data_IF_387950766981
#
_entry.id   IF_387950766981
#
_cell.length_a   1.000
_cell.length_b   1.000
_cell.length_c   1.000
_cell.angle_alpha   90.00
_cell.angle_beta   90.00
_cell.angle_gamma   90.00
#
_symmetry.space_group_name_H-M   'P 1'
#
loop_
_entity.id
_entity.type
_entity.pdbx_description
1 polymer ?
#
# COMPACT_ATOMS: atom_id res chain seq x y z
N UNK A 1 26.51 6.38 -6.81
CA UNK A 1 26.29 6.24 -8.00
C UNK A 1 24.94 6.26 -8.66
N UNK A 2 24.07 6.51 -9.24
CA UNK A 2 22.91 5.83 -9.05
C UNK A 2 22.48 4.78 -9.97
N UNK A 3 21.76 3.45 -9.16
CA UNK A 3 21.90 2.38 -10.77
C UNK A 3 21.30 2.32 -11.99
N UNK A 4 20.33 3.94 -11.46
CA UNK A 4 19.24 3.93 -12.95
C UNK A 4 19.96 4.93 -13.39
N UNK A 5 19.63 5.33 -14.89
CA UNK A 5 20.16 6.65 -15.74
C UNK A 5 18.84 7.73 -15.34
N UNK A 6 19.33 9.35 -15.42
CA UNK A 6 18.61 10.12 -15.23
C UNK A 6 16.77 10.16 -15.77
N UNK A 7 16.12 10.35 -15.43
CA UNK A 7 14.90 10.13 -16.36
C UNK A 7 14.81 10.61 -17.51
N UNK A 8 14.44 10.70 -18.62
CA UNK A 8 14.24 11.62 -19.61
C UNK A 8 12.19 11.75 -19.51
N UNK A 9 11.23 10.99 -18.73
CA UNK A 9 10.11 11.20 -18.76
C UNK A 9 9.91 12.46 -18.50
N UNK A 10 8.80 13.17 -19.28
CA UNK A 10 8.22 14.31 -18.84
C UNK A 10 7.14 14.58 -17.88
N UNK A 11 8.24 15.32 -16.65
CA UNK A 11 7.33 16.13 -15.76
C UNK A 11 6.00 16.57 -16.10
N UNK A 12 5.09 16.45 -15.50
CA UNK A 12 3.41 17.52 -15.62
C UNK A 12 4.27 18.31 -14.82
N UNK A 13 3.20 19.75 -15.21
CA UNK A 13 3.35 20.74 -14.52
C UNK A 13 2.50 21.19 -12.92
N UNK A 14 1.43 20.28 -13.45
CA UNK A 14 0.40 20.55 -12.74
C UNK A 14 -0.20 19.09 -11.22
N UNK A 15 0.56 17.97 -12.24
CA UNK A 15 -0.03 16.89 -11.46
C UNK A 15 0.98 17.06 -9.99
N UNK A 16 0.61 16.98 -8.27
CA UNK A 16 1.72 17.09 -7.00
C UNK A 16 3.14 16.51 -7.29
N UNK A 17 4.06 16.96 -7.08
CA UNK A 17 4.88 16.17 -7.00
C UNK A 17 5.96 15.77 -6.14
N UNK A 18 5.82 14.45 -6.34
CA UNK A 18 6.09 13.17 -5.27
C UNK A 18 7.16 12.42 -4.95
N UNK A 19 8.11 12.55 -3.96
CA UNK A 19 9.49 12.12 -3.72
C UNK A 19 9.05 10.68 -3.67
N UNK A 20 9.72 10.00 -4.21
CA UNK A 20 10.32 8.07 -4.29
C UNK A 20 12.20 8.46 -4.41
N UNK A 21 12.20 7.51 -3.35
CA UNK A 21 13.25 6.47 -2.87
C UNK A 21 13.37 4.67 -3.09
N UNK A 22 14.43 4.82 -3.76
CA UNK A 22 14.24 3.23 -4.15
C UNK A 22 15.89 3.10 -3.76
N UNK A 23 15.57 1.45 -2.78
CA UNK A 23 17.26 1.38 -2.41
C UNK A 23 17.62 -0.04 -3.49
N UNK A 24 18.48 -0.54 -3.27
CA UNK A 24 19.06 -1.97 -3.92
C UNK A 24 20.10 -2.61 -3.01
N UNK A 25 20.73 -3.26 -3.85
CA UNK A 25 22.39 -4.21 -2.99
C UNK A 25 23.28 -3.34 -3.82
N UNK A 26 24.26 -3.21 -3.49
CA UNK A 26 25.43 -2.73 -4.08
C UNK A 26 26.62 -4.07 -4.37
N UNK A 27 27.70 -4.34 -5.47
CA UNK A 27 28.30 -4.98 -5.67
C UNK A 27 28.73 -6.06 -4.56
N UNK A 28 29.23 -5.29 -3.17
CA UNK A 28 29.63 -5.41 -2.14
C UNK A 28 28.38 -6.04 -1.46
N UNK A 29 27.23 -6.32 -1.55
CA UNK A 29 26.08 -7.01 -0.77
C UNK A 29 25.76 -5.97 -0.11
N UNK A 30 26.36 -4.29 0.09
CA UNK A 30 25.23 -3.51 1.07
C UNK A 30 24.13 -3.00 0.49
N UNK A 31 23.65 -2.43 1.53
CA UNK A 31 22.33 -1.66 1.09
C UNK A 31 22.29 -0.81 1.10
N UNK A 32 21.89 -0.08 -0.17
CA UNK A 32 22.25 1.29 -0.90
C UNK A 32 20.91 1.96 -1.27
N UNK A 33 21.26 3.63 -1.48
CA UNK A 33 20.19 4.38 -2.03
C UNK A 33 20.23 4.38 -3.41
N UNK A 34 20.00 3.62 -4.44
CA UNK A 34 19.45 3.58 -5.82
C UNK A 34 19.22 4.71 -6.68
N UNK A 35 18.41 5.32 -6.26
CA UNK A 35 17.59 6.19 -6.42
C UNK A 35 16.74 7.02 -5.60
N UNK A 36 16.87 8.79 -5.68
CA UNK A 36 15.92 9.35 -5.13
C UNK A 36 15.73 10.39 -5.25
N UNK A 37 14.72 11.07 -5.79
CA UNK A 37 13.69 12.46 -6.50
C UNK A 37 12.55 12.04 -6.53
N UNK A 38 12.25 13.03 -7.70
CA UNK A 38 10.56 12.87 -8.06
C UNK A 38 10.08 11.93 -8.54
N UNK A 39 9.30 11.66 -8.49
CA UNK A 39 8.42 9.93 -8.83
C UNK A 39 8.23 10.20 -10.59
N UNK A 40 8.92 10.00 -11.56
CA UNK A 40 8.73 10.66 -12.61
C UNK A 40 7.84 9.83 -13.57
N UNK A 41 7.34 8.95 -13.20
CA UNK A 41 5.46 7.33 -13.90
C UNK A 41 4.61 8.52 -14.07
N UNK A 42 4.87 9.86 -14.19
CA UNK A 42 3.90 10.56 -14.39
C UNK A 42 2.38 10.55 -15.33
N UNK A 43 1.30 10.31 -15.32
CA UNK A 43 0.37 10.29 -16.51
C UNK A 43 -0.99 10.68 -16.19
N UNK A 44 -0.91 12.44 -16.59
CA UNK A 44 -2.18 13.39 -16.58
C UNK A 44 -2.85 13.39 -17.55
N UNK A 45 -4.11 13.51 -16.87
CA UNK A 45 -5.44 13.54 -18.36
C UNK A 45 -5.11 14.85 -18.80
N UNK A 46 -5.15 14.61 -20.53
CA UNK A 46 -5.21 15.87 -20.80
C UNK A 46 -6.30 16.71 -21.28
N UNK A 47 -7.58 15.88 -20.87
CA UNK A 47 -8.63 17.27 -21.01
C UNK A 47 -8.59 18.00 -19.20
N UNK A 48 -7.97 17.48 -18.23
CA UNK A 48 -8.14 17.65 -16.86
C UNK A 48 -7.33 17.90 -16.32
N UNK A 49 -5.91 19.28 -16.28
CA UNK A 49 -4.94 19.30 -15.70
C UNK A 49 -5.18 19.28 -14.10
N UNK A 50 -3.94 18.48 -13.69
CA UNK A 50 -3.79 17.85 -12.02
C UNK A 50 -4.90 16.74 -11.84
N UNK A 51 -5.82 16.10 -12.73
CA UNK A 51 -6.33 14.86 -12.46
C UNK A 51 -5.09 13.74 -13.43
N UNK A 52 -5.15 12.70 -12.71
CA UNK A 52 -4.08 11.88 -13.34
C UNK A 52 -3.58 10.73 -12.42
N UNK A 53 -2.43 10.22 -12.63
CA UNK A 53 -1.94 9.02 -11.43
C UNK A 53 -0.04 9.11 -11.51
N UNK A 54 0.55 8.70 -10.66
CA UNK A 54 2.02 8.71 -10.51
C UNK A 54 2.19 7.30 -10.35
N UNK A 55 2.95 6.54 -11.02
CA UNK A 55 3.44 5.46 -10.96
C UNK A 55 4.78 5.07 -10.11
N UNK A 56 5.16 4.69 -9.36
CA UNK A 56 6.03 4.43 -8.40
C UNK A 56 7.01 3.21 -8.61
N UNK A 57 6.20 1.96 -8.98
CA UNK A 57 6.44 0.95 -9.09
C UNK A 57 5.43 -0.26 -9.36
N UNK A 58 6.09 -1.15 -10.81
CA UNK A 58 5.30 -1.96 -11.53
C UNK A 58 6.27 -3.32 -11.51
N UNK A 59 5.41 -4.33 -11.34
CA UNK A 59 6.03 -5.79 -11.71
C UNK A 59 5.26 -6.55 -12.34
N UNK A 60 5.44 -7.89 -13.18
CA UNK A 60 4.70 -8.62 -13.83
C UNK A 60 5.16 -10.62 -13.86
N UNK A 61 5.92 -10.59 -12.22
CA UNK A 61 6.53 -11.55 -11.90
C UNK A 61 6.15 -11.64 -9.90
N UNK A 62 5.92 -12.42 -9.81
CA UNK A 62 5.25 -12.73 -8.40
C UNK A 62 6.60 -14.61 -8.12
N UNK A 63 7.28 -14.76 -7.18
CA UNK A 63 8.25 -13.65 -6.66
C UNK A 63 8.92 -12.72 -7.50
N UNK A 64 8.86 -11.41 -6.99
CA UNK A 64 9.43 -10.15 -8.17
C UNK A 64 10.77 -10.17 -7.83
N UNK A 65 11.90 -9.80 -9.21
CA UNK A 65 13.28 -9.39 -9.30
C UNK A 65 13.84 -8.89 -8.21
N UNK A 66 14.22 -9.27 -7.30
CA UNK A 66 15.22 -8.27 -6.45
C UNK A 66 16.22 -7.20 -7.43
N UNK A 67 16.49 -8.18 -8.40
CA UNK A 67 17.92 -7.36 -8.71
C UNK A 67 17.17 -6.92 -10.59
N UNK A 68 18.10 -6.24 -10.68
CA UNK A 68 17.22 -4.87 -12.07
C UNK A 68 17.78 -3.73 -12.17
N UNK A 69 18.20 -3.13 -13.37
CA UNK A 69 18.23 -1.67 -13.80
C UNK A 69 17.61 -0.80 -14.09
N UNK A 70 16.13 -1.64 -14.55
CA UNK A 70 15.07 -0.95 -15.25
C UNK A 70 14.09 -0.38 -13.96
N UNK A 71 13.46 0.91 -14.70
CA UNK A 71 12.68 1.68 -13.43
C UNK A 71 11.47 1.18 -13.95
N UNK A 72 10.91 0.59 -13.40
CA UNK A 72 9.62 -0.23 -13.56
C UNK A 72 8.63 0.84 -13.48
N UNK A 73 8.28 2.01 -12.98
CA UNK A 73 7.34 2.41 -12.77
C UNK A 73 7.55 3.65 -13.95
N UNK A 74 8.00 3.37 -15.13
CA UNK A 74 7.95 4.30 -16.17
C UNK A 74 7.86 3.12 -17.74
N UNK A 75 7.18 1.82 -17.20
CA UNK A 75 6.51 1.11 -17.68
C UNK A 75 5.42 1.18 -18.68
N UNK A 76 4.84 0.97 -19.45
CA UNK A 76 3.07 1.18 -20.38
C UNK A 76 2.92 1.46 -19.20
N UNK A 77 1.52 1.95 -19.27
CA UNK A 77 0.30 1.64 -18.15
C UNK A 77 -0.12 0.51 -18.62
N UNK A 78 -0.58 -0.48 -17.51
CA UNK A 78 -1.31 -1.67 -17.55
C UNK A 78 -2.69 -1.31 -16.69
N UNK A 79 -3.42 -1.23 -16.33
CA UNK A 79 -4.44 -1.25 -15.37
C UNK A 79 -5.38 -2.74 -15.57
N UNK A 80 -5.83 -3.70 -14.71
CA UNK A 80 -5.54 -2.51 -13.02
C UNK A 80 -3.93 -3.41 -12.55
N UNK A 81 -2.92 -3.12 -13.23
CA UNK A 81 -1.95 -3.58 -13.20
C UNK A 81 -1.51 -5.08 -13.60
N UNK A 82 -0.21 -5.26 -13.91
CA UNK A 82 0.14 -6.59 -14.63
C UNK A 82 -0.49 -8.05 -14.11
N UNK A 83 -0.41 -8.96 -14.50
CA UNK A 83 -0.71 -10.27 -13.71
C UNK A 83 -0.13 -11.60 -14.27
N UNK A 84 0.90 -12.25 -13.24
CA UNK A 84 0.21 -12.36 -11.80
C UNK A 84 1.46 -11.12 -10.36
N UNK A 85 1.59 -10.20 -11.27
CA UNK A 85 2.11 -9.00 -10.59
C UNK A 85 1.15 -7.98 -9.80
N UNK A 86 1.58 -6.79 -10.18
CA UNK A 86 0.62 -5.75 -10.10
C UNK A 86 1.32 -4.07 -10.00
N UNK A 87 0.88 -2.86 -9.24
CA UNK A 87 1.86 -1.96 -9.29
C UNK A 87 1.36 -1.11 -8.03
N UNK A 88 2.07 0.20 -7.48
CA UNK A 88 2.40 0.86 -6.91
C UNK A 88 1.97 2.00 -7.10
N UNK A 89 0.90 2.89 -7.14
CA UNK A 89 0.55 4.23 -7.69
C UNK A 89 -0.57 5.90 -6.85
N UNK A 90 0.07 6.44 -7.04
CA UNK A 90 -0.67 6.99 -6.23
C UNK A 90 -1.84 8.20 -7.30
N UNK A 91 -3.29 8.11 -7.10
CA UNK A 91 -4.10 8.55 -7.89
C UNK A 91 -4.67 10.26 -7.60
N UNK A 92 -4.39 11.06 -8.72
CA UNK A 92 -4.52 12.38 -8.00
C UNK A 92 -6.13 12.99 -8.55
N UNK A 93 -7.00 12.94 -7.61
CA UNK A 93 -8.08 13.35 -7.86
C UNK A 93 -9.04 14.87 -7.54
N UNK A 94 -9.51 15.39 -8.18
CA UNK A 94 -9.69 16.93 -7.77
C UNK A 94 -11.07 16.92 -7.18
N UNK A 95 -11.09 18.30 -6.51
CA UNK A 95 -12.25 18.76 -5.90
C UNK A 95 -13.15 19.36 -7.27
N UNK A 96 -14.01 20.29 -6.47
CA UNK A 96 -14.87 20.96 -7.54
C UNK A 96 -14.53 22.10 -7.67
N UNK A 97 -14.01 22.83 -6.47
CA UNK A 97 -13.49 23.97 -6.88
C UNK A 97 -12.17 24.04 -7.57
N UNK A 98 -11.59 23.17 -8.16
CA UNK A 98 -10.29 23.07 -8.92
C UNK A 98 -10.75 23.11 -10.52
N UNK A 99 -12.04 23.50 -10.81
CA UNK A 99 -12.93 23.06 -12.08
C UNK A 99 -13.63 24.52 -13.37
N UNK A 100 -13.05 24.24 -14.32
CA UNK A 100 -13.82 25.01 -15.14
C UNK A 100 -14.79 23.77 -15.55
N UNK A 101 -16.01 24.35 -15.41
CA UNK A 101 -17.44 23.45 -15.89
C UNK A 101 -17.70 21.96 -15.06
N UNK A 102 -19.08 22.08 -15.53
CA UNK A 102 -19.95 21.00 -14.80
C UNK A 102 -19.86 19.69 -15.98
N UNK A 103 -19.19 18.73 -15.86
CA UNK A 103 -19.38 17.30 -16.28
C UNK A 103 -20.02 16.35 -15.84
N UNK A 104 -21.54 16.26 -16.32
CA UNK A 104 -22.20 15.76 -15.92
C UNK A 104 -22.22 13.69 -15.72
N UNK A 105 -22.45 13.41 -14.71
CA UNK A 105 -22.36 12.05 -14.19
C UNK A 105 -22.85 11.67 -15.59
N UNK A 106 -22.12 10.23 -15.63
CA UNK A 106 -22.63 9.03 -16.82
C UNK A 106 -23.82 7.99 -15.89
N UNK A 107 -25.14 8.07 -15.97
CA UNK A 107 -26.13 7.05 -15.50
C UNK A 107 -25.77 5.99 -14.99
N UNK A 108 -26.29 5.52 -14.88
CA UNK A 108 -26.25 3.62 -13.84
C UNK A 108 -26.73 3.06 -15.43
N UNK A 109 -25.70 1.88 -15.81
CA UNK A 109 -25.61 0.86 -16.86
C UNK A 109 -25.45 -0.35 -16.35
N UNK A 110 -26.17 -1.66 -16.87
CA UNK A 110 -25.29 -2.66 -17.15
C UNK A 110 -23.72 -2.81 -17.48
N UNK A 111 -23.15 -3.54 -16.59
CA UNK A 111 -21.97 -4.00 -16.11
C UNK A 111 -21.26 -4.12 -17.37
N UNK A 112 -20.00 -3.33 -17.90
CA UNK A 112 -19.12 -3.85 -18.97
C UNK A 112 -18.01 -3.67 -18.77
N UNK A 113 -17.01 -4.51 -19.64
CA UNK A 113 -15.92 -4.81 -20.04
C UNK A 113 -15.23 -3.65 -20.08
N UNK A 114 -14.09 -3.18 -19.20
CA UNK A 114 -13.41 -1.89 -19.83
C UNK A 114 -12.06 -1.99 -19.68
N UNK A 115 -11.27 -1.30 -20.24
CA UNK A 115 -9.52 -1.37 -20.51
C UNK A 115 -9.16 -2.53 -21.46
N UNK A 116 -7.65 -2.46 -21.52
CA UNK A 116 -7.02 -2.86 -22.43
C UNK A 116 -7.09 -4.55 -22.36
N UNK A 117 -6.39 -5.04 -20.50
CA UNK A 117 -6.52 -6.11 -20.50
C UNK A 117 -7.82 -6.63 -20.04
N UNK A 118 -8.79 -6.41 -20.39
CA UNK A 118 -10.13 -7.04 -19.93
C UNK A 118 -9.97 -7.01 -18.31
N UNK A 119 -9.38 -6.62 -17.51
CA UNK A 119 -9.50 -7.25 -16.01
C UNK A 119 -10.32 -6.10 -15.51
N UNK A 120 -11.21 -5.21 -16.18
CA UNK A 120 -11.68 -3.83 -15.45
C UNK A 120 -13.34 -3.75 -16.00
N UNK A 121 -14.53 -3.76 -15.21
CA UNK A 121 -15.34 -3.29 -15.75
C UNK A 121 -16.27 -2.17 -14.60
N UNK A 122 -17.28 -1.37 -15.81
CA UNK A 122 -17.75 -0.23 -15.03
C UNK A 122 -19.26 -0.60 -15.32
N UNK A 123 -20.08 -0.07 -14.47
CA UNK A 123 -21.57 0.56 -14.49
C UNK A 123 -22.32 1.65 -14.20
N UNK A 124 -21.41 2.72 -14.92
CA UNK A 124 -21.54 3.95 -14.50
C UNK A 124 -22.16 4.46 -13.14
N UNK A 125 -22.65 5.17 -12.91
CA UNK A 125 -23.38 5.87 -11.52
C UNK A 125 -22.83 6.86 -11.50
N UNK A 126 -21.60 7.60 -12.09
CA UNK A 126 -20.40 8.44 -11.68
C UNK A 126 -19.72 8.70 -13.11
N UNK A 127 -18.44 9.02 -13.03
CA UNK A 127 -17.22 9.06 -13.99
C UNK A 127 -17.53 10.29 -14.61
N UNK A 128 -16.77 10.99 -13.18
CA UNK A 128 -16.45 12.85 -14.14
C UNK A 128 -15.37 13.27 -13.62
N UNK A 129 -15.02 14.48 -13.27
CA UNK A 129 -13.82 14.95 -12.92
C UNK A 129 -13.24 14.39 -11.47
N UNK A 130 -14.23 14.55 -10.20
CA UNK A 130 -13.89 14.52 -8.94
C UNK A 130 -14.71 13.18 -8.30
N UNK A 131 -15.32 12.44 -9.29
CA UNK A 131 -16.36 11.48 -8.97
C UNK A 131 -15.60 10.32 -9.96
N UNK A 132 -15.40 8.93 -9.66
CA UNK A 132 -14.63 7.66 -10.72
C UNK A 132 -16.44 7.43 -10.74
N UNK A 133 -16.23 5.96 -12.05
CA UNK A 133 -17.68 5.47 -11.92
C UNK A 133 -17.62 4.47 -11.09
N UNK A 134 -18.45 3.60 -10.90
CA UNK A 134 -18.62 2.15 -9.99
C UNK A 134 -18.07 1.28 -10.99
N UNK A 135 -16.77 1.15 -10.57
CA UNK A 135 -15.94 -0.16 -11.05
C UNK A 135 -15.80 -0.97 -10.17
N UNK A 136 -14.69 -2.02 -10.91
CA UNK A 136 -14.55 -3.60 -10.23
C UNK A 136 -13.38 -3.94 -11.02
N UNK A 137 -12.47 -4.34 -10.49
CA UNK A 137 -11.21 -5.10 -11.17
C UNK A 137 -10.18 -6.39 -10.50
N UNK A 138 -10.23 -7.24 -11.55
CA UNK A 138 -9.33 -8.59 -11.20
C UNK A 138 -7.91 -8.47 -10.31
N UNK A 139 -8.46 -7.53 -8.96
CA UNK A 139 -6.81 -7.27 -8.22
C UNK A 139 -7.83 -7.16 -6.34
N UNK A 140 -6.47 -7.39 -5.53
CA UNK A 140 -6.93 -6.73 -4.22
C UNK A 140 -6.16 -5.13 -4.11
N UNK A 141 -6.47 -4.57 -4.02
CA UNK A 141 -5.84 -2.77 -3.65
C UNK A 141 -5.78 -2.81 -2.49
N UNK A 142 -4.40 -2.41 -2.10
CA UNK A 142 -4.41 -1.70 -0.81
C UNK A 142 -4.61 -0.24 -1.16
N UNK A 143 -5.73 0.67 -0.62
CA UNK A 143 -5.87 2.16 -0.88
C UNK A 143 -5.64 2.42 0.20
N UNK A 144 -4.60 3.15 0.35
CA UNK A 144 -3.73 4.58 1.33
C UNK A 144 -4.06 5.99 1.40
N UNK A 145 -4.81 6.57 2.27
CA UNK A 145 -5.23 8.01 1.78
C UNK A 145 -4.23 8.83 2.38
N UNK A 146 -3.26 9.52 1.60
CA UNK A 146 -2.47 10.63 1.93
C UNK A 146 -2.70 11.86 2.42
N UNK A 147 -3.04 12.08 1.37
CA UNK A 147 -3.97 13.90 1.25
C UNK A 147 -5.78 14.01 1.31
N UNK A 148 -6.25 14.98 1.87
CA UNK A 148 -7.43 15.78 1.67
C UNK A 148 -8.66 14.68 1.64
N UNK A 149 -9.69 14.41 1.30
CA UNK A 149 -11.19 13.92 1.46
C UNK A 149 -11.05 12.98 0.43
N UNK A 150 -11.96 11.73 0.80
CA UNK A 150 -12.43 10.62 -0.38
C UNK A 150 -14.28 10.16 0.28
N UNK A 151 -15.06 10.14 -0.46
CA UNK A 151 -16.23 8.57 0.05
C UNK A 151 -15.90 7.55 -1.09
N UNK A 152 -15.96 6.53 -0.35
CA UNK A 152 -16.14 5.14 -0.68
C UNK A 152 -17.57 5.21 -0.82
N UNK A 153 -18.06 4.65 -1.81
CA UNK A 153 -19.52 4.07 -2.22
C UNK A 153 -19.25 2.87 -2.71
N UNK A 154 -19.83 1.92 -1.74
CA UNK A 154 -20.42 0.39 -2.58
C UNK A 154 -21.88 0.44 -2.20
N UNK A 155 -22.61 -0.74 -2.62
CA UNK A 155 -24.10 -0.75 -2.96
C UNK A 155 -24.78 -0.83 -1.34
N UNK A 156 -24.48 -1.18 -0.12
CA UNK A 156 -24.76 -1.29 1.07
C UNK A 156 -24.76 0.25 1.62
N UNK A 157 -23.35 0.77 1.59
CA UNK A 157 -23.70 1.93 2.16
C UNK A 157 -22.34 2.59 1.17
N UNK A 158 -22.30 4.14 2.15
CA UNK A 158 -20.71 4.76 1.92
C UNK A 158 -19.99 5.05 3.49
N UNK A 159 -18.94 5.25 3.44
CA UNK A 159 -18.03 5.42 4.03
C UNK A 159 -17.14 6.64 3.80
N UNK A 160 -16.79 7.72 4.49
CA UNK A 160 -15.59 9.00 4.36
C UNK A 160 -14.16 8.20 4.68
N UNK A 161 -13.36 8.76 4.13
CA UNK A 161 -12.24 7.91 4.29
C UNK A 161 -11.07 9.58 4.26
N UNK A 162 -9.90 9.35 5.22
CA UNK A 162 -9.24 10.69 5.44
C UNK A 162 -7.70 10.09 5.71
N UNK A 163 -6.65 10.88 5.52
CA UNK A 163 -5.12 10.76 5.74
C UNK A 163 -4.95 9.80 6.55
N UNK A 164 -4.51 8.39 5.97
CA UNK A 164 -4.30 7.27 7.32
C UNK A 164 -4.98 6.47 7.32
N UNK A 165 -6.78 6.51 6.51
CA UNK A 165 -7.09 5.60 6.68
C UNK A 165 -6.73 4.23 5.32
N UNK A 166 -7.14 3.11 5.39
CA UNK A 166 -7.02 2.30 4.34
C UNK A 166 -7.85 1.37 3.97
N UNK A 167 -8.30 1.24 2.95
CA UNK A 167 -8.78 0.44 2.52
C UNK A 167 -8.52 -1.00 1.98
N UNK A 168 -8.77 -1.85 2.17
CA UNK A 168 -8.57 -3.17 1.43
C UNK A 168 -9.75 -3.41 0.65
N UNK A 169 -9.27 -3.36 -0.47
CA UNK A 169 -11.04 -3.68 -1.53
C UNK A 169 -10.44 -5.18 -2.35
N UNK A 170 -11.46 -6.09 -1.84
CA UNK A 170 -11.15 -7.34 -2.55
C UNK A 170 -12.42 -7.35 -3.77
N UNK A 171 -11.80 -6.92 -4.71
CA UNK A 171 -12.30 -7.38 -6.17
C UNK A 171 -13.79 -6.68 -6.13
N UNK A 172 -14.19 -6.01 -5.08
CA UNK A 172 -15.63 -5.07 -4.93
C UNK A 172 -15.71 -4.70 -6.06
N UNK A 173 -17.09 -4.17 -6.06
CA UNK A 173 -17.40 -2.92 -6.77
C UNK A 173 -17.52 -1.93 -6.29
N UNK A 174 -17.05 -0.36 -6.55
CA UNK A 174 -16.68 0.87 -5.76
C UNK A 174 -16.59 1.45 -7.09
N UNK A 175 -17.16 2.85 -6.03
CA UNK A 175 -17.35 4.34 -6.71
C UNK A 175 -16.10 4.69 -5.60
N UNK A 176 -15.64 5.92 -5.91
CA UNK A 176 -14.47 7.07 -5.28
C UNK A 176 -14.96 8.49 -5.70
N UNK A 177 -15.35 8.80 -4.83
CA UNK A 177 -15.93 10.75 -4.77
C UNK A 177 -15.04 11.55 -4.35
N UNK A 178 -14.11 12.21 -4.44
CA UNK A 178 -13.32 13.48 -3.95
C UNK A 178 -14.11 14.29 -4.20
N UNK A 179 -15.31 14.75 -4.38
CA UNK A 179 -15.97 15.95 -4.88
C UNK A 179 -15.54 17.12 -3.51
N UNK A 180 -15.35 17.05 -2.29
CA UNK A 180 -15.11 17.81 -1.48
C UNK A 180 -13.63 19.12 -1.49
N UNK A 181 -13.08 17.65 -1.24
CA UNK A 181 -11.59 18.37 -0.90
C UNK A 181 -10.29 17.94 -1.84
N UNK A 182 -10.68 17.08 -3.09
CA UNK A 182 -9.82 16.48 -3.57
C UNK A 182 -9.12 14.85 -2.83
N UNK A 183 -8.38 14.35 -3.65
CA UNK A 183 -7.38 12.93 -2.78
C UNK A 183 -6.62 13.03 -3.37
N UNK A 184 -5.23 12.83 -2.79
CA UNK A 184 -4.20 11.56 -3.25
C UNK A 184 -4.04 10.29 -2.46
N UNK A 185 -4.41 9.04 -3.17
CA UNK A 185 -4.46 8.10 -2.59
C UNK A 185 -3.64 6.97 -3.44
N UNK A 186 -2.66 6.37 -2.35
CA UNK A 186 -1.87 5.52 -3.03
C UNK A 186 -2.52 4.24 -2.91
N UNK A 187 -2.48 3.24 -4.09
CA UNK A 187 -2.92 2.09 -4.23
C UNK A 187 -1.60 1.16 -5.13
N UNK A 188 -1.59 -0.18 -3.40
CA UNK A 188 -0.82 -0.95 -4.18
C UNK A 188 -1.94 -2.07 -4.79
N UNK A 189 -2.18 -2.26 -5.89
CA UNK A 189 -2.76 -3.32 -6.78
C UNK A 189 -2.54 -4.61 -6.87
N UNK A 190 -2.68 -5.63 -6.44
CA UNK A 190 -2.35 -6.50 -6.51
C UNK A 190 -3.04 -7.79 -7.23
N UNK A 191 -2.88 -7.94 -8.26
CA UNK A 191 -3.32 -8.71 -9.20
C UNK A 191 -3.80 -10.56 -8.77
N UNK A 192 -5.37 -9.84 -8.75
CA UNK A 192 -6.62 -11.28 -8.20
C UNK A 192 -6.91 -12.20 -9.42
N UNK A 193 -7.75 -13.48 -9.25
CA UNK A 193 -8.37 -14.26 -10.38
C UNK A 193 -9.60 -14.24 -9.56
N UNK A 194 -10.70 -13.73 -10.59
CA UNK A 194 -12.26 -13.76 -10.26
C UNK A 194 -12.59 -15.20 -10.76
N UNK A 195 -12.77 -15.74 -10.11
CA UNK A 195 -14.19 -16.93 -10.57
C UNK A 195 -15.40 -16.36 -10.83
N UNK A 196 -16.06 -17.29 -11.74
CA UNK A 196 -17.56 -17.16 -12.15
C UNK A 196 -17.73 -16.00 -13.75
N UNK A 197 -18.90 -16.25 -13.83
CA UNK A 197 -19.15 -15.83 -15.17
C UNK A 197 -19.63 -13.99 -15.23
N UNK A 198 -18.65 -13.25 -16.05
CA UNK A 198 -19.07 -11.71 -16.03
C UNK A 198 -20.52 -11.07 -16.53
N UNK A 199 -21.52 -11.92 -16.05
CA UNK A 199 -22.72 -11.77 -15.96
C UNK A 199 -23.30 -11.16 -14.85
N UNK A 200 -22.85 -10.94 -13.66
CA UNK A 200 -22.92 -10.67 -12.06
C UNK A 200 -22.40 -11.34 -11.16
N UNK A 201 -22.06 -12.45 -11.67
CA UNK A 201 -21.41 -13.41 -10.34
C UNK A 201 -19.88 -13.59 -10.55
N UNK A 202 -19.10 -12.99 -11.00
CA UNK A 202 -17.88 -12.81 -11.40
C UNK A 202 -16.92 -11.86 -10.28
N UNK A 203 -16.24 -12.69 -9.87
CA UNK A 203 -15.39 -12.21 -8.46
C UNK A 203 -16.53 -12.12 -7.28
N UNK A 204 -16.98 -12.71 -7.12
CA UNK A 204 -17.90 -13.20 -5.83
C UNK A 204 -16.38 -13.57 -5.02
N UNK A 205 -16.62 -13.67 -3.72
CA UNK A 205 -16.39 -14.31 -2.13
C UNK A 205 -16.19 -15.40 -2.68
N UNK A 206 -15.39 -16.59 -2.86
CA UNK A 206 -15.07 -17.88 -2.85
C UNK A 206 -14.99 -18.56 -1.37
N UNK A 207 -14.90 -18.10 -0.78
CA UNK A 207 -14.71 -18.75 0.59
C UNK A 207 -15.65 -17.83 1.19
N UNK A 208 -16.69 -18.55 2.32
CA UNK A 208 -16.71 -18.00 3.65
C UNK A 208 -15.82 -18.55 5.17
N UNK A 209 -15.72 -17.11 5.35
CA UNK A 209 -14.40 -16.47 6.51
C UNK A 209 -15.23 -15.89 7.58
N UNK A 210 -15.14 -15.85 8.59
CA UNK A 210 -15.25 -15.28 9.64
C UNK A 210 -14.47 -13.85 9.55
N UNK A 211 -15.17 -12.78 9.22
CA UNK A 211 -14.89 -11.36 9.65
C UNK A 211 -14.34 -10.82 10.95
N UNK A 212 -13.03 -10.49 10.83
CA UNK A 212 -12.67 -10.22 12.76
C UNK A 212 -12.52 -8.92 12.94
N UNK A 213 -13.30 -8.38 14.19
CA UNK A 213 -12.98 -7.13 14.61
C UNK A 213 -12.34 -6.87 15.55
N UNK A 214 -12.35 -5.80 16.53
CA UNK A 214 -11.68 -5.88 17.57
C UNK A 214 -12.45 -5.95 18.90
N UNK A 215 -12.20 -7.23 19.36
CA UNK A 215 -13.35 -7.07 20.81
C UNK A 215 -13.69 -5.88 21.58
N UNK A 216 -14.82 -5.56 22.21
CA UNK A 216 -15.75 -5.01 22.72
C UNK A 216 -14.55 -4.22 24.06
N UNK A 217 -14.22 -3.54 23.99
CA UNK A 217 -13.59 -2.77 25.18
C UNK A 217 -12.24 -2.86 25.58
N UNK A 218 -11.76 -3.69 24.30
CA UNK A 218 -9.96 -3.78 24.01
C UNK A 218 -9.22 -2.54 23.87
N UNK A 219 -8.82 -1.92 24.80
CA UNK A 219 -7.94 -0.78 25.11
C UNK A 219 -6.64 -1.24 24.54
N UNK A 220 -6.16 -0.23 23.34
CA UNK A 220 -4.88 -0.31 23.20
C UNK A 220 -3.65 0.80 23.87
N UNK A 221 -2.36 -0.03 23.94
CA UNK A 221 -1.32 0.69 24.50
C UNK A 221 -1.24 1.86 24.99
N UNK A 222 -0.53 2.89 26.11
CA UNK A 222 -0.82 4.28 25.31
C UNK A 222 -0.02 4.78 24.20
N UNK A 223 0.05 5.86 23.75
CA UNK A 223 0.30 6.46 22.83
C UNK A 223 0.25 5.62 21.77
N UNK A 224 -0.32 4.62 21.53
CA UNK A 224 -0.63 3.53 20.02
C UNK A 224 -1.90 3.86 19.25
N UNK A 225 -2.27 4.91 18.88
CA UNK A 225 -3.39 4.78 17.83
C UNK A 225 -4.02 3.80 17.04
N UNK A 226 -5.20 3.36 17.26
CA UNK A 226 -5.96 2.55 16.33
C UNK A 226 -5.68 2.52 14.59
N UNK A 227 -5.31 1.76 14.15
CA UNK A 227 -5.40 1.89 12.57
C UNK A 227 -6.63 1.13 12.10
N UNK A 228 -6.86 2.20 11.38
CA UNK A 228 -8.36 1.95 10.79
C UNK A 228 -8.55 1.23 8.85
N UNK A 229 -9.36 0.02 8.95
CA UNK A 229 -9.05 -1.03 8.32
C UNK A 229 -10.87 -0.82 7.41
N UNK A 230 -10.38 -0.64 6.74
CA UNK A 230 -12.16 -1.27 5.98
C UNK A 230 -11.98 -1.98 4.45
N UNK A 231 -12.62 -2.79 5.13
CA UNK A 231 -12.59 -4.02 4.32
C UNK A 231 -13.85 -4.07 2.96
N UNK A 232 -13.62 -4.53 1.55
CA UNK A 232 -14.88 -4.29 0.65
C UNK A 232 -14.90 -5.59 -0.72
N UNK A 233 -15.75 -5.97 -0.57
CA UNK A 233 -16.15 -7.90 -1.41
C UNK A 233 -17.77 -7.64 -2.03
N UNK A 234 -17.40 -8.34 -3.08
CA UNK A 234 -18.99 -8.80 -3.46
C UNK A 234 -18.97 -9.92 -2.88
N UNK A 235 -20.60 -9.82 -1.92
CA UNK A 235 -20.81 -11.38 -1.68
C UNK A 235 -22.33 -11.74 -2.22
N UNK A 236 -23.05 -11.00 -2.77
CA UNK A 236 -24.21 -11.39 -3.86
C UNK A 236 -23.50 -10.54 -5.01
N UNK A 237 -24.09 -11.62 -6.16
CA UNK A 237 -23.89 -11.37 -7.61
C UNK A 237 -24.60 -9.68 -7.63
N UNK A 238 -23.55 -8.52 -8.28
CA UNK A 238 -23.72 -7.01 -8.66
C UNK A 238 -23.53 -6.74 -7.42
N UNK A 239 -23.61 -6.71 -6.20
CA UNK A 239 -23.56 -6.52 -4.83
C UNK A 239 -22.29 -6.48 -3.97
N UNK A 240 -21.67 -4.96 -4.41
CA UNK A 240 -20.61 -4.74 -3.21
C UNK A 240 -20.89 -4.32 -1.77
N UNK A 241 -20.12 -4.80 -0.53
CA UNK A 241 -20.68 -4.68 0.88
C UNK A 241 -19.26 -3.81 1.32
N UNK A 242 -19.50 -3.09 2.37
CA UNK A 242 -18.41 -2.94 3.37
C UNK A 242 -18.70 -4.06 4.41
N UNK A 243 -17.65 -5.06 4.70
CA UNK A 243 -18.16 -5.90 5.46
C UNK A 243 -17.16 -5.83 7.04
N UNK A 244 -16.20 -4.77 6.83
CA UNK A 244 -15.06 -4.67 7.90
C UNK A 244 -15.16 -3.00 7.86
N UNK A 245 -15.50 -2.07 8.97
CA UNK A 245 -15.15 -0.69 8.96
C UNK A 245 -14.91 -0.57 10.23
N UNK A 246 -13.13 -0.33 11.17
CA UNK A 246 -12.82 0.15 12.48
C UNK A 246 -11.30 -0.40 12.62
N UNK A 247 -10.91 -0.30 13.43
CA UNK A 247 -9.82 -0.59 14.14
C UNK A 247 -9.59 -2.08 13.38
N UNK A 248 -7.96 -2.05 12.90
CA UNK A 248 -7.48 -3.63 12.63
C UNK A 248 -7.36 -4.46 14.16
N UNK A 249 -7.89 -5.82 13.99
CA UNK A 249 -8.05 -6.66 15.23
C UNK A 249 -6.32 -6.92 15.36
N UNK A 250 -5.48 -7.19 14.84
CA UNK A 250 -4.41 -7.76 14.82
C UNK A 250 -3.09 -6.39 14.98
N UNK A 251 -2.94 -6.44 16.54
CA UNK A 251 -2.03 -5.69 16.92
C UNK A 251 -0.52 -6.55 17.86
N UNK A 252 0.51 -6.29 17.39
CA UNK A 252 1.51 -6.73 18.29
C UNK A 252 2.27 -5.34 18.30
N UNK A 253 2.79 -4.92 19.84
CA UNK A 253 3.51 -4.07 20.54
C UNK A 253 4.90 -4.47 20.61
N UNK A 254 5.78 -4.32 21.15
CA UNK A 254 7.40 -3.91 21.94
C UNK A 254 7.68 -3.52 22.74
N UNK A 255 7.53 -4.02 24.48
CA UNK A 255 7.83 -3.79 25.82
C UNK A 255 8.71 -2.59 25.78
N UNK A 256 9.60 -3.17 25.13
CA UNK A 256 11.37 -2.07 24.63
C UNK A 256 11.40 -1.24 24.14
N UNK A 257 10.55 -0.98 23.23
CA UNK A 257 9.68 0.59 22.56
C UNK A 257 8.76 0.77 23.03
N UNK A 258 8.45 1.34 24.23
CA UNK A 258 6.97 1.67 24.10
C UNK A 258 6.04 3.17 23.71
N UNK A 259 5.04 2.87 22.81
CA UNK A 259 4.58 3.40 21.70
C UNK A 259 4.83 3.22 20.74
N UNK A 260 5.32 1.88 20.55
CA UNK A 260 5.67 0.98 19.05
C UNK A 260 4.41 -0.33 18.75
N UNK A 261 4.00 0.22 17.69
CA UNK A 261 2.49 -1.09 17.11
C UNK A 261 2.87 -1.29 16.02
N UNK A 262 2.36 -2.64 15.89
CA UNK A 262 2.36 -3.09 14.51
C UNK A 262 1.09 -3.89 14.48
N UNK A 263 0.26 -3.15 13.04
CA UNK A 263 -1.01 -3.42 12.68
C UNK A 263 -0.99 -4.60 11.71
N UNK A 264 -1.38 -5.37 11.71
CA UNK A 264 -1.42 -6.23 10.25
C UNK A 264 -2.54 -6.15 9.76
N UNK A 265 -3.35 -5.70 8.71
CA UNK A 265 -4.29 -5.28 7.71
C UNK A 265 -4.75 -6.60 6.93
N UNK A 266 -4.10 -7.10 6.28
CA UNK A 266 -4.22 -8.05 5.25
C UNK A 266 -3.01 -8.86 4.73
N UNK A 267 -3.21 -10.48 4.25
CA UNK A 267 -2.47 -11.03 3.64
C UNK A 267 -2.46 -12.26 2.55
N UNK A 268 -1.90 -11.86 1.76
CA UNK A 268 -2.29 -12.72 0.30
C UNK A 268 -0.99 -13.36 0.65
N UNK A 269 -1.99 -14.92 0.27
CA UNK A 269 -0.69 -16.03 0.59
C UNK A 269 -0.43 -16.79 -0.72
N UNK A 270 -0.88 -16.13 -1.94
CA UNK A 270 -0.16 -16.55 -2.84
C UNK A 270 -0.89 -15.45 -3.89
N UNK A 271 0.04 -15.50 -5.66
CA UNK A 271 -1.14 -14.88 -6.71
C UNK A 271 -0.83 -15.75 -7.59
N UNK A 272 -2.55 -15.74 -8.46
CA UNK A 272 -2.97 -14.13 -8.14
C UNK A 272 -3.70 -14.18 -6.59
N UNK A 273 -4.13 -13.15 -6.00
CA UNK A 273 -4.73 -13.31 -4.88
C UNK A 273 -6.26 -13.69 -4.89
N UNK A 274 -6.97 -14.31 -3.91
CA UNK A 274 -8.15 -14.64 -3.56
C UNK A 274 -8.53 -13.66 -3.03
N UNK A 275 -10.17 -14.47 -3.52
CA UNK A 275 -11.68 -13.16 -3.25
C UNK A 275 -11.89 -13.80 -1.91
N UNK A 276 -11.45 -13.12 -0.81
CA UNK A 276 -12.16 -13.74 0.62
C UNK A 276 -12.38 -12.42 1.39
N UNK A 277 -13.16 -12.41 2.40
CA UNK A 277 -14.14 -11.22 3.26
C UNK A 277 -12.80 -10.81 4.21
N UNK A 278 -12.09 -11.89 5.00
CA UNK A 278 -11.17 -11.58 5.85
C UNK A 278 -9.86 -12.93 5.51
N UNK A 279 -8.50 -12.17 5.71
CA UNK A 279 -7.65 -12.81 6.16
C UNK A 279 -6.34 -12.70 7.37
N UNK A 280 -7.23 -11.85 8.12
CA UNK A 280 -6.48 -11.92 9.26
C UNK A 280 -6.36 -13.43 10.07
N UNK A 281 -7.29 -14.41 10.02
CA UNK A 281 -6.94 -15.43 10.46
C UNK A 281 -5.88 -16.59 10.64
N UNK A 282 -5.40 -16.04 9.21
CA UNK A 282 -4.11 -16.95 9.07
C UNK A 282 -2.98 -16.33 9.92
N UNK A 283 -2.09 -17.42 9.85
CA UNK A 283 -0.82 -17.68 11.18
C UNK A 283 -0.14 -15.92 11.14
N UNK A 284 0.23 -15.50 11.72
CA UNK A 284 0.83 -14.03 12.15
C UNK A 284 2.23 -14.24 11.53
N UNK A 285 2.70 -13.11 10.37
CA UNK A 285 3.64 -13.20 9.57
C UNK A 285 4.39 -11.54 9.20
N UNK A 286 5.55 -11.28 9.71
CA UNK A 286 5.95 -9.56 9.26
C UNK A 286 6.53 -9.86 7.95
N UNK A 287 6.67 -10.58 7.48
CA UNK A 287 6.95 -10.68 5.99
C UNK A 287 6.53 -11.83 5.09
N UNK A 288 5.68 -11.78 4.01
CA UNK A 288 4.80 -12.32 3.21
C UNK A 288 5.18 -14.06 3.02
N UNK A 289 4.15 -14.92 3.17
CA UNK A 289 4.97 -16.38 2.71
C UNK A 289 5.52 -16.50 1.28
N UNK A 290 5.55 -17.01 0.66
CA UNK A 290 6.57 -17.42 -0.51
C UNK A 290 5.14 -17.30 -1.27
N UNK A 291 5.28 -16.48 -2.46
CA UNK A 291 4.49 -16.13 -3.41
C UNK A 291 3.60 -15.02 -3.34
N UNK A 292 3.53 -14.22 -1.60
CA UNK A 292 2.46 -13.47 -1.08
C UNK A 292 2.22 -12.66 -0.81
N UNK A 293 1.98 -11.03 -0.28
CA UNK A 293 2.09 -10.11 0.28
C UNK A 293 1.29 -10.03 1.58
N UNK A 294 1.78 -9.39 2.77
CA UNK A 294 1.66 -8.78 3.86
C UNK A 294 1.38 -6.94 3.51
N UNK A 295 0.37 -7.06 4.07
CA UNK A 295 0.41 -5.51 4.75
C UNK A 295 0.21 -4.92 5.81
N UNK A 296 1.37 -3.95 6.26
CA UNK A 296 1.38 -3.98 7.98
C UNK A 296 1.31 -2.24 8.18
N UNK A 297 1.00 -2.12 9.14
CA UNK A 297 1.48 -0.42 9.32
C UNK A 297 1.73 -0.35 11.34
N UNK A 298 2.94 -0.05 10.74
CA UNK A 298 4.19 0.71 12.03
C UNK A 298 3.86 1.56 12.55
N UNK A 299 3.48 2.01 13.35
CA UNK A 299 3.91 3.34 14.54
C UNK A 299 4.99 3.25 15.56
N UNK A 300 5.91 4.11 15.08
CA UNK A 300 7.35 4.01 15.38
C UNK A 300 7.39 5.57 16.56
N UNK A 301 7.47 5.16 17.88
CA UNK A 301 7.96 6.00 18.81
C UNK A 301 8.98 6.69 18.29
N UNK A 302 9.22 7.76 19.33
CA UNK A 302 10.39 8.89 18.81
C UNK A 302 11.51 7.81 19.42
N UNK A 303 12.80 7.62 18.63
CA UNK A 303 13.94 7.09 18.98
C UNK A 303 14.15 7.23 20.79
N UNK A 304 14.41 8.60 21.33
CA UNK A 304 14.90 9.08 22.17
C UNK A 304 14.05 8.59 23.82
N UNK A 305 12.93 7.56 23.17
CA UNK A 305 11.51 6.81 24.42
C UNK A 305 12.49 5.82 24.66
N UNK A 306 13.49 4.90 23.66
CA UNK A 306 13.82 3.46 23.93
C UNK A 306 15.14 3.60 23.76
N UNK A 307 15.80 4.63 23.35
CA UNK A 307 17.32 4.40 22.65
C UNK A 307 18.10 4.62 24.17
N UNK A 308 19.19 3.41 24.30
CA UNK A 308 19.91 3.42 25.44
C UNK A 308 19.03 2.28 26.19
N UNK A 309 17.75 1.77 26.01
CA UNK A 309 17.08 0.64 26.91
C UNK A 309 16.73 -0.33 26.55
N UNK A 310 16.78 -0.88 24.92
CA UNK A 310 16.62 -1.72 24.26
C UNK A 310 17.78 -1.37 23.07
N UNK A 311 18.57 -3.04 23.56
CA UNK A 311 19.69 -3.49 22.50
C UNK A 311 19.09 -4.94 21.72
N UNK A 312 20.05 -5.03 21.09
CA UNK A 312 19.97 -6.27 20.34
C UNK A 312 19.18 -7.92 20.97
N UNK A 313 19.27 -7.80 22.19
CA UNK A 313 18.44 -8.99 22.87
C UNK A 313 16.81 -8.52 22.99
N UNK A 314 16.79 -7.74 22.83
CA UNK A 314 15.07 -6.93 23.17
C UNK A 314 14.56 -6.96 21.52
N UNK A 315 15.52 -6.83 20.81
CA UNK A 315 15.25 -6.86 19.05
C UNK A 315 15.04 -8.56 18.65
N UNK A 316 15.75 -9.50 19.00
CA UNK A 316 15.99 -10.79 18.90
C UNK A 316 14.39 -11.18 19.82
N UNK A 317 14.24 -10.57 20.94
CA UNK A 317 12.87 -10.92 21.74
C UNK A 317 11.80 -10.69 20.64
N UNK A 318 12.01 -9.40 19.82
CA UNK A 318 10.57 -9.05 19.33
C UNK A 318 10.27 -9.42 18.00
N UNK A 319 11.76 -10.05 17.38
CA UNK A 319 11.25 -10.22 16.18
C UNK A 319 11.26 -12.30 16.65
N UNK A 320 11.45 -12.67 17.76
CA UNK A 320 10.84 -14.18 17.80
C UNK A 320 8.76 -13.91 18.09
N UNK A 321 8.77 -13.12 18.56
CA UNK A 321 7.62 -12.78 19.00
C UNK A 321 6.29 -12.55 17.78
N UNK A 322 7.11 -11.66 17.08
CA UNK A 322 6.43 -12.06 15.47
C UNK A 322 6.38 -13.09 14.14
N UNK A 323 7.26 -14.10 14.77
CA UNK A 323 7.69 -15.21 14.15
C UNK A 323 9.20 -14.72 12.52
N UNK A 324 9.68 -13.48 13.11
CA UNK A 324 10.31 -13.08 11.68
C UNK A 324 12.29 -13.19 12.34
N UNK A 325 12.37 -14.22 13.12
CA UNK A 325 13.77 -14.51 13.00
C UNK A 325 14.68 -14.68 12.11
N UNK A 326 14.21 -15.34 10.69
CA UNK A 326 14.68 -15.65 9.73
C UNK A 326 15.47 -14.09 8.87
N UNK A 327 14.57 -13.35 9.45
CA UNK A 327 15.09 -11.72 8.33
C UNK A 327 16.10 -11.05 9.60
N UNK A 328 15.76 -11.26 10.88
CA UNK A 328 16.59 -10.26 11.41
C UNK A 328 17.95 -10.45 11.50
N UNK A 329 18.31 -9.28 11.53
CA UNK A 329 20.36 -9.17 11.62
C UNK A 329 20.79 -8.34 12.52
N UNK A 330 19.74 -7.54 13.38
CA UNK A 330 19.62 -7.17 15.06
C UNK A 330 20.86 -6.54 15.20
N UNK A 331 21.37 -5.60 14.77
CA UNK A 331 22.41 -4.59 15.26
C UNK A 331 23.90 -4.74 14.64
N UNK A 332 23.03 -5.34 13.22
CA UNK A 332 24.17 -5.11 12.00
C UNK A 332 24.67 -3.96 11.65
N UNK A 333 23.22 -3.36 11.85
CA UNK A 333 23.51 -1.46 11.42
C UNK A 333 24.26 -0.74 12.93
N UNK A 334 25.15 -0.29 12.60
CA UNK A 334 25.61 0.32 13.81
C UNK A 334 24.11 1.25 14.78
N UNK A 335 24.19 0.85 16.06
CA UNK A 335 23.11 1.89 16.52
C UNK A 335 21.94 1.58 16.53
N UNK A 336 21.89 0.57 15.23
CA UNK A 336 20.01 0.11 15.19
C UNK A 336 20.50 -1.28 15.50
N UNK A 337 19.36 -1.76 16.96
CA UNK A 337 19.71 -3.05 17.78
C UNK A 337 18.45 -3.77 16.82
N UNK A 338 17.36 -3.59 15.80
CA UNK A 338 16.64 -3.61 15.36
C UNK A 338 16.56 -3.99 13.93
N UNK A 339 17.82 -3.20 13.34
CA UNK A 339 17.91 -3.91 11.59
C UNK A 339 17.40 -5.62 11.47
N UNK A 340 17.46 -5.87 10.10
CA UNK A 340 16.59 -7.08 9.61
C UNK A 340 17.06 -6.84 8.08
N UNK A 341 17.28 -7.75 7.15
CA UNK A 341 17.55 -8.15 5.54
C UNK A 341 16.27 -9.14 5.19
N UNK A 342 15.76 -9.03 4.22
CA UNK A 342 14.80 -9.88 3.74
C UNK A 342 14.59 -10.42 2.72
N UNK A 343 14.48 -11.21 1.87
CA UNK A 343 14.55 -11.12 0.20
C UNK A 343 13.09 -10.66 -0.62
N UNK A 344 12.81 -9.70 -0.16
CA UNK A 344 11.51 -8.97 -0.39
C UNK A 344 11.42 -7.74 -1.08
N UNK A 345 10.57 -7.28 -1.69
CA UNK A 345 10.24 -5.90 -2.14
C UNK A 345 8.76 -5.13 -1.27
N UNK A 346 9.36 -3.74 -0.56
CA UNK A 346 8.77 -3.26 0.21
C UNK A 346 8.20 -1.71 -0.35
N UNK A 347 7.21 -1.46 -0.26
CA UNK A 347 6.66 -0.33 -0.40
C UNK A 347 6.22 0.37 1.17
N UNK A 348 6.98 1.27 1.17
CA UNK A 348 7.01 2.11 2.46
C UNK A 348 6.08 3.03 1.97
N UNK A 349 4.98 3.87 2.45
CA UNK A 349 4.42 4.68 2.64
C UNK A 349 3.70 5.60 3.73
N UNK A 350 4.69 6.53 3.94
CA UNK A 350 4.68 7.02 5.42
C UNK A 350 3.40 8.18 5.39
N UNK A 351 2.64 7.86 6.10
CA UNK A 351 1.01 8.42 6.87
C UNK A 351 1.45 9.83 7.29
N UNK A 352 2.05 9.63 8.64
CA UNK A 352 2.39 10.43 9.80
C UNK A 352 3.43 10.96 10.31
N UNK A 353 4.00 11.85 10.05
CA UNK A 353 5.65 12.44 10.76
C UNK A 353 6.45 12.01 9.71
N UNK A 354 7.59 11.86 10.09
CA UNK A 354 8.86 11.34 9.30
C UNK A 354 9.94 10.24 9.64
N UNK A 355 9.91 9.00 8.86
CA UNK A 355 10.70 7.74 9.48
C UNK A 355 12.00 7.93 8.01
N UNK A 356 12.84 7.39 9.10
CA UNK A 356 14.30 7.36 8.83
C UNK A 356 14.52 5.90 7.94
N UNK A 357 14.36 5.46 6.61
CA UNK A 357 15.20 4.46 6.44
C UNK A 357 16.66 4.63 6.34
N UNK A 358 17.35 3.41 7.28
CA UNK A 358 19.12 3.57 7.97
C UNK A 358 19.33 1.79 6.85
N UNK A 359 20.41 2.36 5.97
CA UNK A 359 20.95 1.32 5.34
C UNK A 359 22.30 1.23 5.83
N UNK A 360 22.92 -0.17 5.11
CA UNK A 360 24.38 0.08 4.93
C UNK A 360 25.64 1.08 4.74
N UNK A 361 24.94 1.58 4.01
CA UNK A 361 26.14 2.62 3.20
C UNK A 361 25.50 4.08 3.25
N UNK A 362 24.30 4.69 4.43
CA UNK A 362 23.91 5.65 4.34
C UNK A 362 22.35 5.80 4.78
N UNK A 363 21.36 6.58 4.73
CA UNK A 363 20.19 6.86 5.67
C UNK A 363 19.56 8.06 4.42
N UNK A 364 18.42 8.00 4.27
CA UNK A 364 17.42 9.09 4.15
C UNK A 364 16.22 9.25 4.91
N UNK A 365 15.31 10.37 4.62
CA UNK A 365 13.56 10.35 5.49
C UNK A 365 12.94 11.00 4.53
N UNK A 366 11.91 9.87 4.72
CA UNK A 366 10.68 9.60 3.96
C UNK A 366 9.23 10.93 5.16
N UNK A 367 8.93 11.63 4.41
CA UNK A 367 8.18 12.35 5.02
C UNK A 367 6.57 11.89 4.81
N UNK A 368 5.33 12.17 5.73
CA UNK A 368 4.27 11.94 5.29
C UNK A 368 3.61 12.47 3.60
N UNK A 369 3.58 11.15 3.36
CA UNK A 369 2.98 11.27 1.57
C UNK A 369 4.01 10.61 0.53
N UNK A 370 5.51 10.90 1.38
CA UNK A 370 6.59 9.89 0.39
C UNK A 370 6.50 8.47 0.72
N UNK A 371 7.12 8.27 -0.75
CA UNK A 371 6.98 6.88 -0.56
C UNK A 371 8.62 6.07 -0.95
N UNK A 372 8.96 4.97 0.03
CA UNK A 372 10.19 3.97 -0.43
C UNK A 372 9.70 3.26 -1.15
N UNK A 373 10.39 2.52 -2.03
CA UNK A 373 10.74 1.30 -2.79
C UNK A 373 11.83 0.46 -2.31
N UNK A 374 11.98 -0.21 -1.26
CA UNK A 374 12.97 -1.31 -0.41
C UNK A 374 12.87 -2.71 -1.26
N UNK A 375 14.11 -2.59 -1.77
CA UNK A 375 14.14 -3.90 -2.85
C UNK A 375 15.46 -4.77 -1.66
N UNK A 376 14.87 -5.86 -1.12
CA UNK A 376 15.84 -6.44 -0.34
C UNK A 376 16.71 -5.16 0.05
N UNK A 377 18.23 -6.26 1.06
CA UNK A 377 18.83 -5.50 1.70
C UNK A 377 18.78 -5.57 3.25
N UNK A 378 19.70 -5.35 3.77
CA UNK A 378 19.64 -4.72 5.34
C UNK A 378 19.10 -3.50 5.79
N UNK A 379 18.49 -3.47 6.52
CA UNK A 379 17.65 -1.82 7.07
C UNK A 379 17.47 -1.48 7.88
N UNK A 380 17.01 -0.62 8.32
CA UNK A 380 16.33 -0.27 9.88
C UNK A 380 15.59 0.55 9.84
N UNK A 381 14.56 1.12 10.18
CA UNK A 381 13.79 2.48 10.67
C UNK A 381 14.18 2.87 12.04
N UNK A 382 14.26 4.23 11.51
CA UNK A 382 14.55 4.88 13.04
C UNK A 382 12.98 6.43 12.52
N UNK A 383 13.00 7.13 14.12
CA UNK A 383 12.30 8.08 13.74
C UNK A 383 12.69 8.71 15.14
N UNK A 384 13.82 9.84 14.34
CA UNK A 384 14.67 11.02 14.83
C UNK A 384 13.50 11.95 15.18
N UNK A 385 12.33 12.26 15.04
CA UNK A 385 11.74 13.24 16.02
C UNK A 385 11.24 13.29 17.05
N UNK A 386 10.86 14.23 17.64
CA UNK A 386 9.86 14.22 18.84
C UNK A 386 8.69 14.18 18.86
N UNK A 387 8.47 13.23 17.70
CA UNK A 387 6.18 12.41 17.72
C UNK A 387 6.64 11.46 17.00
N UNK A 388 5.53 10.63 17.34
CA UNK A 388 5.25 9.10 16.88
C UNK A 388 5.45 9.67 15.07
N UNK A 389 6.01 8.85 14.48
CA UNK A 389 5.46 8.41 12.72
C UNK A 389 4.87 7.30 12.42
N UNK A 390 4.01 7.44 11.26
CA UNK A 390 3.41 6.21 10.97
C UNK A 390 3.61 5.69 9.24
N UNK A 391 3.84 4.64 9.25
CA UNK A 391 4.61 4.15 7.87
C UNK A 391 3.75 2.43 7.62
N UNK A 392 2.40 2.79 5.99
CA UNK A 392 1.84 1.39 5.82
C UNK A 392 3.29 0.89 5.12
N UNK A 393 3.86 -0.53 4.93
CA UNK A 393 4.17 -1.07 4.43
C UNK A 393 3.95 -2.15 3.85
N UNK A 394 3.43 -2.51 2.76
CA UNK A 394 3.23 -3.91 1.84
C UNK A 394 4.69 -4.37 1.23
N UNK A 395 4.97 -5.48 2.15
CA UNK A 395 5.58 -6.43 1.74
C UNK A 395 5.27 -7.43 0.83
N UNK A 396 5.97 -7.63 -0.22
CA UNK A 396 5.83 -8.22 -1.48
C UNK A 396 7.08 -9.44 -1.75
N UNK A 397 6.83 -10.75 -1.94
CA UNK A 397 7.55 -11.75 -1.97
C UNK A 397 8.96 -11.41 -3.19
N UNK A 398 9.58 -11.65 -2.98
CA UNK A 398 10.89 -11.20 -3.88
C UNK A 398 11.96 -12.57 -3.99
N UNK A 399 12.69 -12.55 -5.22
CA UNK A 399 14.08 -13.82 -5.07
C UNK A 399 15.07 -12.76 -5.67
N UNK A 400 16.44 -13.17 -5.35
CA UNK A 400 17.34 -13.14 -5.97
C UNK A 400 17.30 -13.44 -7.46
N UNK A 401 17.82 -12.83 -8.53
CA UNK A 401 17.17 -13.55 -9.63
C UNK A 401 18.36 -14.42 -10.11
N UNK A 402 17.86 -15.49 -10.10
CA UNK A 402 19.35 -16.59 -10.77
C UNK A 402 19.84 -15.83 -11.53
#
# INVERSE_FOLDING_TARGET
>A
MSLYEPSTAKISPTLKAMRRVITGVDAQGRSVITHEGQAPGQHENDQWPGRGYTDFWVWRKTPQPLHGREDTGLWPDEFPGPAPGGHLRVVHWLSKEGRPGTVPVVPPHAPKRVGVGGRSWDRGGGNNTCISDMHKTESVDFGIVLEGERILVCDDRETTIRPGDIVVQVGAWHLWNSEAKGCHMAFDMVSAAFSGTPDGNHGLQEKDVQVLRVPEGKALPAGVKPQRRIVTIDREPGRSVIVSDGASPDVRVDPARPGFALHRLWVIETHPAPIVPESLQLPHVLVPPPRGTVLNVLTLPPDAAWRGKAGVEQAQAFYASVGAQAIATCGSIEGHPYSQNSDTVEFLVVTEGEVTLVLDTGETTLKAGEIGVVRGGNRALANRTGRPAVVAIATHDAVAGS
#
